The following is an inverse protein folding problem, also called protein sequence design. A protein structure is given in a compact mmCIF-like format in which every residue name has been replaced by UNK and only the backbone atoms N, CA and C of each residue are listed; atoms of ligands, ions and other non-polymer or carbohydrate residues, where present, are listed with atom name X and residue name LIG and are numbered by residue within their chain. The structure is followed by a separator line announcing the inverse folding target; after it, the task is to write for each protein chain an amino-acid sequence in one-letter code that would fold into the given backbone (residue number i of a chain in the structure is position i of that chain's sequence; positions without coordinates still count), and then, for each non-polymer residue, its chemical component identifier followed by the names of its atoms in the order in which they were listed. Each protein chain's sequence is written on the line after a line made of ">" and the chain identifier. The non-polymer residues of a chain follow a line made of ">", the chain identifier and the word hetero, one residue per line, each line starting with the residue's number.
data_IF_222090498483
#
_entry.id   IF_222090498483
#
_cell.length_a   1.000
_cell.length_b   1.000
_cell.length_c   1.000
_cell.angle_alpha   90.00
_cell.angle_beta   90.00
_cell.angle_gamma   90.00
#
_symmetry.space_group_name_H-M   'P 1'
#
loop_
_entity.id
_entity.type
_entity.pdbx_description
1 polymer ?
#
# COMPACT_ATOMS: atom_id res chain seq x y z
N UNK A 1 -14.38 -6.93 13.76
CA UNK A 1 -13.11 -6.93 14.43
C UNK A 1 -12.03 -7.56 13.25
N UNK A 2 -10.58 -6.79 13.19
CA UNK A 2 -9.88 -7.10 11.94
C UNK A 2 -9.22 -8.53 11.45
N UNK A 3 -9.75 -9.30 12.76
CA UNK A 3 -8.77 -10.61 12.70
C UNK A 3 -9.97 -11.18 11.97
N UNK A 4 -11.35 -11.05 11.80
CA UNK A 4 -11.86 -11.63 10.73
C UNK A 4 -11.21 -11.56 9.53
N UNK A 5 -11.05 -10.75 9.30
CA UNK A 5 -10.41 -10.51 7.49
C UNK A 5 -9.49 -11.10 7.30
N UNK A 6 -8.78 -11.65 8.50
CA UNK A 6 -7.07 -12.42 8.03
C UNK A 6 -8.47 -14.31 8.00
N UNK A 7 -9.30 -14.16 8.65
CA UNK A 7 -9.84 -15.81 9.14
C UNK A 7 -10.63 -16.41 7.39
N UNK A 8 -10.94 -15.18 6.89
CA UNK A 8 -11.98 -15.27 5.45
C UNK A 8 -10.96 -15.35 4.07
N UNK A 9 -9.63 -14.76 4.50
CA UNK A 9 -8.47 -15.01 3.25
C UNK A 9 -8.31 -16.70 3.60
N UNK A 10 -7.97 -17.25 4.69
CA UNK A 10 -7.56 -18.27 5.14
C UNK A 10 -8.71 -19.26 4.69
N UNK A 11 -10.25 -18.91 4.87
CA UNK A 11 -11.06 -19.91 4.45
C UNK A 11 -11.54 -19.86 2.94
N UNK A 12 -11.56 -18.68 2.66
CA UNK A 12 -11.62 -18.71 1.01
C UNK A 12 -10.47 -19.21 0.11
N UNK A 13 -9.15 -18.85 0.31
CA UNK A 13 -7.87 -19.46 -0.47
C UNK A 13 -7.72 -18.21 -1.46
N UNK A 14 -8.30 -16.85 -1.47
CA UNK A 14 -8.44 -16.31 -2.90
C UNK A 14 -7.08 -16.11 -3.92
N UNK A 15 -7.60 -16.32 -5.30
CA UNK A 15 -6.31 -16.09 -6.52
C UNK A 15 -6.00 -14.95 -6.76
N UNK A 16 -4.77 -14.28 -6.52
CA UNK A 16 -4.56 -12.87 -7.14
C UNK A 16 -3.20 -12.96 -8.27
N UNK A 17 -4.09 -12.34 -8.71
CA UNK A 17 -3.27 -11.80 -10.14
C UNK A 17 -2.10 -10.47 -9.61
N UNK A 18 -1.13 -10.39 -9.69
CA UNK A 18 0.13 -9.63 -9.82
C UNK A 18 1.23 -9.30 -10.62
N UNK A 19 0.79 -8.16 -11.28
CA UNK A 19 2.21 -7.25 -11.94
C UNK A 19 2.69 -6.42 -10.65
N UNK A 20 3.68 -6.73 -10.48
CA UNK A 20 4.72 -6.09 -9.44
C UNK A 20 6.12 -6.12 -10.09
N UNK A 21 7.39 -5.26 -9.22
CA UNK A 21 8.19 -5.12 -9.43
C UNK A 21 8.64 -6.49 -9.34
N UNK A 22 10.10 -6.64 -10.33
CA UNK A 22 11.17 -7.78 -10.08
C UNK A 22 11.75 -7.55 -8.83
N UNK A 23 12.17 -6.42 -8.02
CA UNK A 23 13.08 -7.09 -7.19
C UNK A 23 12.39 -7.61 -6.01
N UNK A 24 10.88 -7.11 -5.86
CA UNK A 24 10.16 -8.02 -4.68
C UNK A 24 9.10 -9.11 -5.19
N UNK A 25 9.30 -9.61 -6.38
CA UNK A 25 8.07 -10.56 -6.75
C UNK A 25 8.49 -11.56 -5.89
N UNK A 26 9.03 -12.07 -5.17
CA UNK A 26 9.09 -13.40 -4.97
C UNK A 26 8.75 -13.38 -3.29
N UNK A 27 9.02 -12.38 -2.58
CA UNK A 27 8.91 -12.12 -1.32
C UNK A 27 6.81 -11.63 -1.46
N UNK A 28 6.66 -10.85 -2.91
CA UNK A 28 5.35 -10.37 -2.96
C UNK A 28 4.30 -11.97 -2.95
N UNK A 29 4.94 -12.81 -3.41
CA UNK A 29 4.26 -14.38 -3.66
C UNK A 29 4.28 -15.12 -2.24
N UNK A 30 5.52 -15.03 -1.49
CA UNK A 30 5.70 -15.66 -0.22
C UNK A 30 4.34 -15.12 0.91
N UNK A 31 4.46 -13.87 0.92
CA UNK A 31 3.46 -13.19 1.78
C UNK A 31 1.94 -13.42 1.26
N UNK A 32 1.52 -13.46 -0.18
CA UNK A 32 0.74 -14.10 0.01
C UNK A 32 0.21 -15.46 -0.26
N UNK A 33 0.99 -16.45 -0.29
CA UNK A 33 0.91 -17.88 0.08
C UNK A 33 0.95 -17.80 1.38
N UNK A 34 1.07 -17.05 2.67
CA UNK A 34 2.18 -16.97 3.92
C UNK A 34 0.24 -16.21 4.90
N UNK A 35 -0.31 -15.78 4.33
CA UNK A 35 -1.51 -15.32 4.60
C UNK A 35 -3.01 -16.23 4.15
N UNK A 36 -2.73 -17.53 3.26
CA UNK A 36 -3.58 -18.23 2.56
C UNK A 36 -4.50 -18.25 1.78
N UNK A 37 -3.52 -17.19 1.12
CA UNK A 37 -3.98 -16.94 -0.65
C UNK A 37 -3.12 -17.77 -1.38
N UNK A 38 -3.85 -17.23 -2.61
CA UNK A 38 -2.63 -17.73 -3.66
C UNK A 38 -2.07 -16.58 -5.08
N UNK A 39 -1.12 -16.73 -5.37
CA UNK A 39 -0.60 -15.54 -5.88
C UNK A 39 -0.14 -16.55 -7.39
N UNK A 40 -0.68 -15.50 -8.74
CA UNK A 40 -0.36 -15.48 -10.08
C UNK A 40 0.51 -14.11 -10.11
N UNK A 41 2.02 -14.76 -10.86
CA UNK A 41 2.94 -13.35 -11.06
C UNK A 41 2.92 -13.47 -13.22
N UNK A 42 2.09 -12.75 -13.41
CA UNK A 42 2.03 -12.46 -14.86
C UNK A 42 2.29 -10.99 -15.11
N UNK A 43 2.69 -10.18 -16.09
CA UNK A 43 3.05 -9.18 -16.69
C UNK A 43 3.38 -9.39 -18.52
N UNK A 44 2.64 -10.06 -18.83
CA UNK A 44 2.97 -10.12 -20.54
C UNK A 44 1.65 -9.96 -21.09
N UNK A 45 1.23 -9.35 -21.74
CA UNK A 45 0.06 -8.45 -22.40
C UNK A 45 -1.01 -9.39 -22.91
N UNK A 46 0.06 -10.48 -23.80
CA UNK A 46 -0.83 -11.31 -24.10
C UNK A 46 -1.47 -12.81 -23.31
N UNK A 47 -1.08 -12.62 -22.04
CA UNK A 47 -1.47 -13.66 -21.16
C UNK A 47 -2.79 -13.21 -20.10
N UNK A 48 -2.04 -11.71 -19.68
CA UNK A 48 -2.47 -11.03 -18.25
C UNK A 48 -4.16 -11.09 -18.11
N UNK A 49 -4.84 -11.00 -19.71
CA UNK A 49 -6.42 -11.05 -19.26
C UNK A 49 -6.84 -12.55 -19.07
N UNK A 50 -5.96 -13.89 -19.61
CA UNK A 50 -6.42 -14.48 -19.60
C UNK A 50 -6.28 -14.97 -17.37
N UNK A 51 -5.44 -14.52 -16.95
CA UNK A 51 -4.79 -14.91 -15.55
C UNK A 51 -5.70 -13.94 -14.86
N UNK A 52 -5.53 -12.65 -15.39
CA UNK A 52 -6.86 -11.78 -14.55
C UNK A 52 -8.19 -12.11 -14.37
N UNK A 53 -8.99 -13.47 -15.42
CA UNK A 53 -10.41 -13.83 -15.70
C UNK A 53 -10.40 -14.61 -14.45
N UNK A 54 -9.43 -15.56 -14.11
CA UNK A 54 -9.19 -16.44 -13.09
C UNK A 54 -9.20 -16.17 -12.19
N UNK A 55 -8.78 -15.13 -11.67
CA UNK A 55 -8.50 -14.48 -10.29
C UNK A 55 -9.31 -13.81 -9.53
N UNK A 56 -9.62 -13.34 -8.64
CA UNK A 56 -10.18 -12.34 -8.09
C UNK A 56 -9.93 -11.14 -7.63
N UNK A 57 -8.67 -10.93 -7.73
CA UNK A 57 -8.03 -9.86 -7.88
C UNK A 57 -7.01 -9.69 -8.66
N UNK A 58 -7.08 -8.05 -8.47
CA UNK A 58 -5.42 -7.63 -9.22
C UNK A 58 -4.68 -6.63 -8.61
N UNK A 59 -3.31 -6.97 -8.01
CA UNK A 59 -2.43 -5.88 -7.29
C UNK A 59 -1.54 -5.52 -8.87
N UNK A 60 -1.41 -4.31 -9.09
CA UNK A 60 -0.71 -3.37 -9.87
C UNK A 60 0.24 -2.78 -9.38
N UNK A 61 1.59 -2.56 -9.87
CA UNK A 61 2.56 -2.20 -8.84
C UNK A 61 3.49 -1.58 -9.31
N UNK A 62 4.12 -0.04 -9.89
CA UNK A 62 4.80 0.38 -10.69
C UNK A 62 6.31 0.72 -10.71
N UNK A 63 6.83 0.00 -10.15
CA UNK A 63 7.88 0.16 -9.27
C UNK A 63 9.49 -0.78 -10.36
N UNK A 64 9.26 -1.15 -11.22
CA UNK A 64 9.80 -1.57 -12.72
C UNK A 64 9.33 -1.31 -13.83
N UNK A 65 8.97 -0.24 -14.32
CA UNK A 65 8.51 -0.01 -15.61
C UNK A 65 9.27 -0.36 -17.24
N UNK A 66 8.44 -1.09 -17.59
CA UNK A 66 9.08 -1.04 -19.02
C UNK A 66 7.90 -0.80 -19.58
N UNK A 67 7.96 -0.56 -21.19
CA UNK A 67 6.34 -0.81 -22.08
C UNK A 67 5.24 -1.82 -22.29
N UNK A 68 6.43 -2.96 -22.10
CA UNK A 68 5.57 -4.16 -21.90
C UNK A 68 4.82 -4.42 -20.76
N UNK A 69 5.13 -4.21 -19.92
CA UNK A 69 4.91 -4.31 -18.23
C UNK A 69 3.49 -3.02 -18.32
N UNK A 70 3.32 -1.89 -18.89
CA UNK A 70 2.47 -0.83 -19.18
C UNK A 70 1.73 -1.30 -19.38
N UNK A 71 1.55 -1.41 -20.86
CA UNK A 71 0.53 -2.13 -21.58
C UNK A 71 -0.49 -3.67 -20.91
N UNK A 72 0.16 -4.16 -20.54
CA UNK A 72 -0.04 -5.67 -19.81
C UNK A 72 -0.69 -4.59 -18.52
N UNK A 73 -0.52 -3.88 -17.45
CA UNK A 73 -1.22 -2.88 -15.91
C UNK A 73 -2.71 -2.83 -16.94
N UNK A 74 -2.20 -1.83 -17.90
CA UNK A 74 -4.07 -1.55 -18.69
C UNK A 74 -4.76 -2.68 -19.19
N UNK A 75 -4.24 -3.53 -19.87
CA UNK A 75 -4.93 -4.91 -20.29
C UNK A 75 -5.61 -5.73 -19.01
N UNK A 76 -4.65 -5.52 -18.36
CA UNK A 76 -5.31 -6.60 -16.75
C UNK A 76 -6.12 -5.76 -16.02
N UNK A 77 -6.18 -4.44 -16.07
CA UNK A 77 -7.01 -3.67 -15.28
C UNK A 77 -8.24 -3.13 -15.58
N UNK A 78 -8.26 -3.31 -17.35
CA UNK A 78 -9.85 -2.99 -18.15
C UNK A 78 -10.62 -4.20 -18.02
N UNK A 79 -9.66 -5.36 -18.04
CA UNK A 79 -10.23 -6.81 -17.47
C UNK A 79 -10.73 -6.99 -15.96
N UNK A 80 -10.02 -6.97 -15.57
CA UNK A 80 -10.47 -6.84 -13.98
C UNK A 80 -11.59 -6.12 -13.56
N UNK A 81 -11.93 -4.42 -14.36
CA UNK A 81 -12.74 -3.80 -13.87
C UNK A 81 -14.52 -4.23 -14.92
N UNK A 82 -14.31 -4.89 -15.90
CA UNK A 82 -15.39 -5.69 -16.86
C UNK A 82 -15.61 -6.58 -16.30
N UNK A 83 -14.88 -7.59 -15.05
CA UNK A 83 -15.19 -8.50 -14.24
C UNK A 83 -15.69 -8.28 -12.92
N UNK A 84 -15.69 -6.68 -12.47
CA UNK A 84 -15.65 -6.11 -10.98
C UNK A 84 -15.03 -6.91 -10.02
N UNK A 85 -13.96 -7.37 -10.45
CA UNK A 85 -12.37 -7.97 -9.41
C UNK A 85 -12.33 -6.60 -8.54
N UNK A 86 -11.29 -6.91 -7.48
CA UNK A 86 -10.88 -6.06 -6.96
C UNK A 86 -9.30 -5.77 -7.18
N UNK A 87 -9.24 -4.29 -7.17
CA UNK A 87 -8.00 -3.77 -8.00
C UNK A 87 -7.17 -2.55 -7.14
N UNK A 88 -5.83 -2.87 -6.81
CA UNK A 88 -5.33 -1.94 -5.87
C UNK A 88 -4.06 -1.43 -6.69
N UNK A 89 -3.52 -0.41 -6.70
CA UNK A 89 -2.52 0.68 -7.18
C UNK A 89 -1.35 0.61 -5.90
N UNK A 90 -0.67 0.33 -6.39
CA UNK A 90 0.58 0.59 -5.74
C UNK A 90 1.96 1.25 -6.47
N UNK A 91 1.54 2.86 -6.92
CA UNK A 91 2.44 3.43 -7.17
C UNK A 91 3.91 4.17 -6.75
N UNK A 92 4.53 3.17 -6.82
CA UNK A 92 6.40 3.08 -6.23
C UNK A 92 6.55 3.85 -7.16
N UNK A 93 7.27 5.44 -6.67
CA UNK A 93 8.32 6.15 -6.92
C UNK A 93 7.37 6.75 -7.63
N UNK A 94 5.95 7.23 -8.17
CA UNK A 94 5.20 8.07 -8.34
C UNK A 94 6.14 9.76 -7.56
N UNK A 95 6.05 10.69 -8.69
CA UNK A 95 6.96 12.17 -8.12
C UNK A 95 8.55 11.38 -8.41
N UNK A 96 8.93 10.43 -8.20
CA UNK A 96 10.33 10.33 -8.37
C UNK A 96 10.82 10.42 -10.07
N UNK A 97 10.15 10.40 -10.82
CA UNK A 97 10.37 9.94 -12.35
C UNK A 97 8.94 10.55 -13.45
N UNK A 98 9.28 11.21 -14.13
CA UNK A 98 7.76 11.65 -15.28
C UNK A 98 7.38 10.63 -15.55
N UNK A 99 8.42 9.42 -15.65
CA UNK A 99 7.37 8.20 -16.30
C UNK A 99 6.34 7.41 -15.57
N UNK A 100 7.21 7.20 -14.27
CA UNK A 100 6.57 6.67 -13.27
C UNK A 100 4.95 7.11 -12.90
N UNK A 101 5.00 8.81 -13.28
CA UNK A 101 4.12 9.62 -11.97
C UNK A 101 3.00 9.62 -13.67
N UNK A 102 3.50 9.72 -14.87
CA UNK A 102 2.48 9.61 -15.86
C UNK A 102 1.96 8.34 -16.01
N UNK A 103 2.68 7.23 -15.85
CA UNK A 103 2.25 5.95 -15.73
C UNK A 103 0.74 6.01 -14.17
N UNK A 104 1.01 6.21 -13.61
CA UNK A 104 0.44 5.84 -12.76
C UNK A 104 -1.08 7.28 -12.60
N UNK A 105 -1.05 8.32 -13.03
CA UNK A 105 -2.10 9.03 -13.61
C UNK A 105 -2.95 8.59 -14.64
N UNK A 106 -2.38 7.90 -16.13
CA UNK A 106 -2.74 7.36 -16.97
C UNK A 106 -3.47 6.34 -16.55
N UNK A 107 -2.89 5.14 -15.47
CA UNK A 107 -3.49 4.01 -14.96
C UNK A 107 -4.85 4.47 -14.25
N UNK A 108 -4.84 5.50 -13.16
CA UNK A 108 -5.97 5.78 -12.52
C UNK A 108 -7.18 6.45 -13.48
N UNK A 109 -6.77 7.07 -14.48
CA UNK A 109 -7.61 7.60 -15.82
C UNK A 109 -8.48 6.00 -16.58
N UNK A 110 -7.68 5.59 -16.70
CA UNK A 110 -8.11 4.63 -17.59
C UNK A 110 -8.95 2.90 -16.59
N UNK A 111 -8.44 3.21 -15.34
CA UNK A 111 -8.42 1.99 -14.58
C UNK A 111 -9.15 2.75 -13.18
N UNK A 112 -10.86 2.07 -12.52
CA UNK A 112 -10.87 1.87 -11.57
C UNK A 112 -10.00 1.47 -10.51
N UNK A 113 -9.96 2.14 -9.65
CA UNK A 113 -8.96 1.52 -8.30
C UNK A 113 -10.07 1.23 -6.88
N UNK A 114 -10.18 0.27 -6.35
CA UNK A 114 -10.69 0.14 -5.09
C UNK A 114 -9.63 0.29 -3.86
N UNK A 115 -8.53 0.23 -3.99
CA UNK A 115 -7.76 1.14 -3.13
C UNK A 115 -6.41 1.14 -3.64
N UNK A 116 -5.71 2.68 -3.39
CA UNK A 116 -4.36 3.29 -3.50
C UNK A 116 -3.83 3.12 -2.38
N UNK A 117 -2.73 2.46 -2.45
CA UNK A 117 -1.76 2.17 -1.22
C UNK A 117 -0.60 2.76 -1.62
N UNK A 118 0.89 3.74 -0.94
CA UNK A 118 1.43 4.65 -0.94
C UNK A 118 1.80 5.24 -0.30
N UNK A 119 3.28 5.27 0.07
CA UNK A 119 3.68 6.65 1.02
C UNK A 119 3.15 8.03 0.64
N UNK A 120 3.29 9.24 1.66
CA UNK A 120 2.92 10.06 2.24
C UNK A 120 3.16 11.08 0.98
N UNK A 121 4.57 11.32 0.13
CA UNK A 121 4.98 11.85 -0.95
C UNK A 121 4.21 11.08 -2.41
N UNK A 122 4.05 10.03 -2.71
CA UNK A 122 3.67 9.02 -3.57
C UNK A 122 1.81 9.46 -3.66
N UNK A 123 1.28 9.63 -2.75
CA UNK A 123 0.31 9.96 -2.78
C UNK A 123 -0.06 11.29 -2.86
N UNK A 124 0.62 12.28 -2.44
CA UNK A 124 0.27 14.02 -2.75
C UNK A 124 0.69 13.86 -3.82
N UNK A 125 1.40 13.64 -4.83
CA UNK A 125 1.91 13.16 -6.15
C UNK A 125 0.21 13.14 -7.39
N UNK A 126 -0.11 12.09 -6.72
CA UNK A 126 -1.48 11.91 -7.15
C UNK A 126 -2.48 12.93 -6.97
N UNK A 127 -2.05 13.14 -5.78
CA UNK A 127 -3.89 14.10 -5.54
C UNK A 127 -3.53 15.41 -6.19
N UNK A 128 -2.07 15.53 -6.91
CA UNK A 128 -1.90 17.10 -6.89
C UNK A 128 -1.61 17.16 -8.91
N UNK A 129 -2.29 15.85 -9.63
CA UNK A 129 -2.62 15.74 -10.66
C UNK A 129 -1.03 15.37 -11.66
N UNK A 130 -1.01 16.12 -12.52
CA UNK A 130 0.22 15.96 -13.57
C UNK A 130 0.58 17.39 -13.56
N UNK A 131 0.37 18.32 -12.79
CA UNK A 131 0.86 19.64 -13.05
C UNK A 131 2.18 19.63 -11.97
N UNK A 132 3.06 19.93 -12.92
CA UNK A 132 4.59 19.92 -12.67
C UNK A 132 5.12 20.61 -11.25
N UNK A 133 5.53 19.10 -10.12
CA UNK A 133 6.37 19.37 -9.66
C UNK A 133 7.52 18.98 -9.65
N UNK A 134 8.75 19.43 -9.94
CA UNK A 134 9.78 19.10 -9.94
C UNK A 134 9.97 18.13 -8.49
N UNK A 135 10.81 17.04 -9.20
CA UNK A 135 10.34 15.91 -8.11
C UNK A 135 10.47 16.14 -6.52
N UNK A 136 10.19 15.80 -5.81
CA UNK A 136 9.88 15.47 -4.57
C UNK A 136 10.88 14.13 -4.05
N UNK A 137 12.27 14.27 -3.97
CA UNK A 137 12.94 12.80 -3.39
C UNK A 137 12.55 12.71 -2.08
N UNK A 138 11.96 11.10 -1.94
CA UNK A 138 11.79 11.30 -0.84
C UNK A 138 13.42 10.45 -0.28
N UNK A 139 14.13 11.84 0.22
CA UNK A 139 15.00 11.90 0.79
C UNK A 139 15.15 11.70 2.08
N UNK A 140 15.99 11.11 2.98
CA UNK A 140 16.14 11.30 4.46
C UNK A 140 16.22 12.30 5.35
N UNK A 141 16.10 13.27 4.42
CA UNK A 141 16.61 15.51 4.29
C UNK A 141 15.01 15.40 4.97
N UNK A 142 13.88 14.75 4.40
CA UNK A 142 12.46 14.79 4.31
C UNK A 142 12.17 14.56 6.16
N UNK A 143 12.97 14.46 6.73
CA UNK A 143 12.71 14.22 8.37
C UNK A 143 12.71 15.94 8.92
N UNK A 144 11.89 16.54 8.93
CA UNK A 144 11.40 17.39 9.69
C UNK A 144 11.98 17.99 11.09
N UNK A 145 13.32 18.69 11.19
CA UNK A 145 14.03 19.07 12.02
C UNK A 145 13.80 20.09 13.50
N UNK A 146 14.06 20.84 14.28
CA UNK A 146 13.86 21.85 14.98
C UNK A 146 14.49 23.08 14.27
N UNK A 147 15.61 22.50 13.44
CA UNK A 147 16.57 23.33 12.59
C UNK A 147 15.72 23.71 11.42
N UNK A 148 14.87 22.93 10.60
CA UNK A 148 14.39 23.31 9.45
C UNK A 148 12.90 23.52 10.04
N UNK A 149 12.11 23.78 10.91
CA UNK A 149 10.77 23.41 10.84
C UNK A 149 10.29 25.03 10.19
N UNK A 150 10.93 26.05 10.18
CA UNK A 150 10.24 27.75 9.89
C UNK A 150 10.39 26.90 8.45
N UNK A 151 11.23 26.71 7.58
CA UNK A 151 11.35 26.89 6.37
C UNK A 151 10.48 25.46 5.80
N UNK A 152 10.32 24.25 6.73
CA UNK A 152 9.21 23.18 6.06
C UNK A 152 7.84 23.88 6.27
N UNK A 153 7.52 24.43 7.29
CA UNK A 153 6.33 25.24 7.69
C UNK A 153 6.15 26.29 7.01
N UNK A 154 6.88 27.16 6.08
CA UNK A 154 7.24 27.85 5.02
C UNK A 154 6.60 27.51 4.01
N UNK A 155 7.09 26.49 3.34
CA UNK A 155 7.20 25.24 2.03
C UNK A 155 5.75 24.86 2.13
N UNK A 156 5.77 24.17 3.11
CA UNK A 156 4.02 23.40 3.48
C UNK A 156 2.74 24.42 3.28
N UNK A 157 3.33 25.63 3.69
CA UNK A 157 2.06 26.39 3.56
C UNK A 157 2.09 27.27 2.10
N UNK A 158 2.96 27.57 2.15
CA UNK A 158 3.12 27.73 0.07
C UNK A 158 2.40 26.49 -0.78
N UNK A 159 2.76 25.67 -0.06
CA UNK A 159 2.36 24.58 -1.17
C UNK A 159 0.63 24.08 -1.02
N UNK A 160 0.34 24.14 0.20
CA UNK A 160 -1.16 24.32 0.68
C UNK A 160 -1.92 25.27 -0.22
N UNK A 161 -1.52 26.31 -0.55
CA UNK A 161 -1.75 27.34 -0.61
C UNK A 161 -2.08 27.42 -1.80
N UNK A 162 -1.32 26.53 -2.80
CA UNK A 162 -1.01 26.23 -4.28
C UNK A 162 -1.87 24.86 -4.84
N UNK A 163 -1.73 24.46 -4.17
CA UNK A 163 -2.22 22.69 -4.31
C UNK A 163 -3.22 22.37 -3.78
N UNK A 164 -4.08 22.83 -2.36
CA UNK A 164 -4.77 22.35 -1.65
C UNK A 164 -4.79 20.96 -0.82
N UNK A 165 -3.35 21.13 -0.95
CA UNK A 165 -2.71 20.21 -0.56
C UNK A 165 -2.17 19.87 1.17
N UNK A 166 -2.31 19.56 1.99
CA UNK A 166 -1.58 19.24 3.36
C UNK A 166 -0.14 18.49 3.53
N UNK A 167 0.94 19.27 3.81
CA UNK A 167 2.06 18.22 4.09
C UNK A 167 2.03 18.21 5.34
N UNK A 168 2.31 16.70 6.32
CA UNK A 168 2.68 16.31 7.46
C UNK A 168 3.25 15.31 7.93
N UNK A 169 4.25 15.29 8.48
CA UNK A 169 5.03 14.14 9.72
C UNK A 169 5.37 14.76 11.09
N UNK A 170 4.76 14.36 12.02
CA UNK A 170 4.84 14.61 13.21
C UNK A 170 3.23 14.54 14.02
N UNK A 171 3.29 14.04 15.05
CA UNK A 171 2.27 13.82 15.77
C UNK A 171 1.17 14.93 15.99
N UNK A 172 1.89 16.23 15.86
CA UNK A 172 1.47 17.25 15.75
C UNK A 172 0.50 17.47 14.44
N UNK A 173 0.81 16.56 13.57
CA UNK A 173 -0.07 17.35 11.87
C UNK A 173 -0.77 15.63 11.77
N UNK A 174 -1.14 15.13 13.05
CA UNK A 174 -2.15 14.00 12.38
C UNK A 174 -3.48 14.14 12.33
N UNK A 175 -3.59 15.40 12.61
CA UNK A 175 -5.25 15.66 12.26
C UNK A 175 -5.44 15.93 11.03
N UNK A 176 -4.63 16.57 10.61
CA UNK A 176 -4.58 17.45 9.07
C UNK A 176 -4.23 16.51 8.26
N UNK A 177 -3.53 15.21 8.54
CA UNK A 177 -2.90 14.11 7.62
C UNK A 177 -3.64 13.36 7.52
N UNK A 178 -5.26 13.10 8.33
CA UNK A 178 -6.92 12.65 8.27
C UNK A 178 -7.29 13.04 7.60
N UNK A 179 -7.61 14.32 7.54
CA UNK A 179 -8.49 15.10 7.09
C UNK A 179 -7.81 15.16 5.45
N UNK A 180 -6.54 15.21 5.19
CA UNK A 180 -6.04 14.94 3.78
C UNK A 180 -6.63 13.59 3.02
N UNK A 181 -6.17 12.59 3.62
CA UNK A 181 -6.73 11.18 3.84
C UNK A 181 -8.09 10.90 2.99
N UNK A 182 -9.13 11.47 4.03
CA UNK A 182 -10.43 11.72 3.93
C UNK A 182 -10.41 12.41 2.48
N UNK A 183 -10.15 13.33 2.35
CA UNK A 183 -10.83 14.11 1.59
C UNK A 183 -10.79 13.59 -0.17
N UNK A 184 -9.21 12.74 -0.26
CA UNK A 184 -8.38 12.37 -1.07
C UNK A 184 -9.47 11.09 -1.40
N UNK A 185 -9.30 10.15 -0.33
CA UNK A 185 -10.32 9.30 -0.67
C UNK A 185 -11.88 9.29 -1.24
N UNK A 186 -12.37 10.11 -0.61
CA UNK A 186 -13.87 10.94 -1.55
C UNK A 186 -13.72 11.35 -2.68
N UNK A 187 -12.58 12.25 -3.04
CA UNK A 187 -12.63 12.47 -4.23
C UNK A 187 -12.08 11.43 -5.48
N UNK A 188 -11.23 10.55 -5.06
CA UNK A 188 -10.89 9.56 -6.13
C UNK A 188 -12.05 8.16 -6.19
N UNK A 189 -12.89 8.24 -4.74
CA UNK A 189 -13.74 7.25 -5.18
C UNK A 189 -13.24 6.08 -4.44
N UNK A 190 -12.28 5.73 -4.58
CA UNK A 190 -10.80 4.45 -4.10
C UNK A 190 -10.43 4.54 -1.89
N UNK A 191 -10.55 3.46 -1.38
CA UNK A 191 -9.67 3.42 -0.30
C UNK A 191 -8.57 3.86 -0.31
N UNK A 192 -7.94 4.94 0.54
CA UNK A 192 -6.51 5.65 0.76
C UNK A 192 -5.95 4.93 1.38
N UNK A 193 -4.54 4.15 1.29
CA UNK A 193 -3.91 3.78 2.63
C UNK A 193 -2.19 4.90 2.39
N UNK A 194 -1.90 5.59 3.37
CA UNK A 194 -0.90 6.06 3.26
C UNK A 194 0.07 5.22 4.09
N UNK A 195 1.34 4.90 3.75
CA UNK A 195 1.94 4.06 4.79
C UNK A 195 3.36 5.12 4.96
N UNK A 196 3.87 4.67 6.40
CA UNK A 196 4.54 5.35 6.57
C UNK A 196 5.17 4.96 8.50
N UNK A 197 5.51 6.11 9.28
CA UNK A 197 5.66 5.44 10.48
C UNK A 197 4.81 5.54 11.33
N UNK A 198 3.48 6.12 11.06
CA UNK A 198 1.85 6.54 11.14
C UNK A 198 1.46 5.89 9.54
N UNK A 199 0.51 4.74 9.87
CA UNK A 199 -0.27 4.38 9.06
C UNK A 199 -1.89 4.78 8.72
N UNK A 200 -2.49 5.36 7.76
CA UNK A 200 -3.60 6.53 7.57
C UNK A 200 -4.54 5.37 6.78
N UNK A 201 -5.17 4.97 6.82
CA UNK A 201 -6.84 4.18 5.81
C UNK A 201 -7.87 4.57 5.89
N UNK A 202 -8.29 5.39 4.63
CA UNK A 202 -9.76 5.58 4.97
C UNK A 202 -10.67 5.43 3.01
N UNK A 203 -11.92 5.46 3.60
CA UNK A 203 -12.73 5.92 2.75
C UNK A 203 -13.44 6.82 2.59
N UNK A 204 -12.83 8.20 2.94
CA UNK A 204 -13.40 9.20 2.69
C UNK A 204 -14.34 9.94 3.63
N UNK A 205 -14.68 8.47 4.54
CA UNK A 205 -15.97 9.12 6.21
C UNK A 205 -14.87 8.47 6.98
N UNK A 206 -14.27 7.68 7.31
CA UNK A 206 -13.92 6.90 8.61
C UNK A 206 -12.20 6.48 8.00
N UNK A 207 -11.60 6.82 9.25
CA UNK A 207 -10.31 6.51 8.79
C UNK A 207 -9.83 5.89 9.72
N UNK A 208 -8.89 4.70 9.95
CA UNK A 208 -8.37 3.69 10.63
C UNK A 208 -6.58 4.72 10.53
N UNK A 209 -6.56 4.87 11.94
CA UNK A 209 -4.96 5.46 12.29
C UNK A 209 -4.34 4.37 13.06
N UNK A 210 -3.31 3.48 12.01
CA UNK A 210 -2.59 2.16 12.75
C UNK A 210 -1.10 2.59 13.27
N UNK A 211 -0.73 1.99 14.50
CA UNK A 211 0.61 2.41 15.01
C UNK A 211 1.14 0.83 15.07
N UNK A 212 0.95 -0.13 14.14
CA UNK A 212 2.08 -1.18 14.26
C UNK A 212 2.93 -1.30 13.41
N UNK A 213 4.13 -1.82 13.82
CA UNK A 213 4.83 -1.72 12.88
C UNK A 213 6.60 -0.87 14.05
N UNK A 214 7.54 -1.45 13.07
CA UNK A 214 9.23 -0.80 13.78
C UNK A 214 10.08 -0.16 12.25
N UNK A 215 10.61 0.62 12.81
CA UNK A 215 11.63 1.16 12.36
C UNK A 215 12.69 0.32 11.28
N UNK A 216 12.54 -0.87 11.64
CA UNK A 216 13.36 -1.94 11.36
C UNK A 216 13.59 -2.00 10.21
N UNK A 217 11.86 -2.47 10.00
CA UNK A 217 11.17 -2.72 8.97
C UNK A 217 11.61 -2.01 7.29
N UNK A 218 12.17 -0.65 7.58
CA UNK A 218 12.29 0.09 6.76
C UNK A 218 13.79 -0.55 5.72
N UNK A 219 14.58 -1.52 6.46
CA UNK A 219 15.59 -1.70 6.04
C UNK A 219 15.76 -3.52 5.43
N UNK A 220 14.34 -3.34 5.05
CA UNK A 220 13.86 -4.68 4.23
C UNK A 220 13.58 -3.83 2.85
N UNK A 221 14.28 -4.32 2.03
CA UNK A 221 13.05 -4.03 0.84
C UNK A 221 12.47 -4.50 0.50
N UNK A 222 11.03 -3.72 -0.46
CA UNK A 222 9.78 -4.24 -0.33
C UNK A 222 8.93 -4.50 0.50
N UNK A 223 9.03 -3.95 1.70
CA UNK A 223 7.49 -4.44 2.64
C UNK A 223 6.65 -3.97 2.19
N UNK A 224 6.47 -2.86 1.19
CA UNK A 224 5.14 -1.90 0.75
C UNK A 224 4.88 -2.76 0.26
N UNK A 225 5.61 -2.96 -0.99
CA UNK A 225 5.29 -4.33 -2.40
C UNK A 225 4.46 -5.36 -1.66
N UNK A 226 4.73 -6.34 -0.83
CA UNK A 226 4.77 -7.23 0.11
C UNK A 226 3.43 -6.51 0.85
N UNK A 227 3.44 -5.67 1.40
CA UNK A 227 1.84 -5.22 2.02
C UNK A 227 0.98 -4.80 1.18
N UNK A 228 1.22 -4.43 -0.49
CA UNK A 228 0.08 -4.24 -1.47
C UNK A 228 -0.57 -5.65 -1.68
N UNK A 229 0.92 -6.92 -2.10
CA UNK A 229 0.32 -7.98 -2.67
C UNK A 229 -1.04 -8.80 -1.36
N UNK A 230 -0.32 -8.53 -0.19
CA UNK A 230 -1.32 -9.03 1.12
C UNK A 230 -2.50 -8.02 1.16
N UNK A 231 -2.45 -6.73 0.93
CA UNK A 231 -3.53 -6.60 0.84
C UNK A 231 -4.67 -6.63 0.20
N UNK A 232 -4.72 -6.80 -1.07
CA UNK A 232 -5.52 -7.19 -2.69
C UNK A 232 -5.84 -8.74 -1.98
N UNK A 233 -4.98 -9.38 -1.52
CA UNK A 233 -5.82 -10.77 -1.10
C UNK A 233 -6.88 -10.60 0.08
N UNK A 234 -6.75 -9.55 1.23
CA UNK A 234 -7.40 -9.23 2.19
C UNK A 234 -9.15 -9.18 1.43
N UNK A 235 -8.42 -7.90 0.55
CA UNK A 235 -9.68 -6.95 -0.18
C UNK A 235 -11.02 -7.97 -1.11
N UNK A 236 -10.34 -9.33 -2.16
CA UNK A 236 -10.62 -10.57 -2.62
C UNK A 236 -11.95 -10.87 -1.58
N UNK A 237 -10.99 -11.61 -0.67
CA UNK A 237 -11.65 -12.49 0.84
C UNK A 237 -12.75 -11.27 1.52
N UNK A 238 -12.90 -9.65 1.46
CA UNK A 238 -13.91 -9.15 1.97
C UNK A 238 -14.41 -8.47 1.46
N UNK A 239 -15.21 -8.47 0.27
CA UNK A 239 -15.64 -7.69 -1.07
C UNK A 239 -16.49 -6.33 -0.25
N UNK A 240 -17.28 -6.60 0.80
CA UNK A 240 -18.16 -5.84 1.32
C UNK A 240 -17.60 -4.81 2.43
N UNK A 241 -16.66 -5.61 2.80
CA UNK A 241 -15.50 -4.70 3.95
C UNK A 241 -14.17 -4.08 3.47
N UNK A 242 -14.08 -3.31 2.42
CA UNK A 242 -12.54 -2.95 1.88
C UNK A 242 -11.54 -1.85 2.94
N UNK A 243 -12.61 -1.19 3.57
CA UNK A 243 -11.61 -0.70 4.45
C UNK A 243 -11.20 -0.88 5.81
N UNK A 244 -12.29 -1.91 6.06
CA UNK A 244 -11.55 -3.00 7.50
C UNK A 244 -10.45 -3.74 6.80
N UNK A 245 -10.78 -4.35 5.58
CA UNK A 245 -9.77 -5.47 5.07
C UNK A 245 -8.51 -4.71 4.82
N UNK A 246 -8.64 -3.16 4.43
CA UNK A 246 -7.18 -3.00 3.95
C UNK A 246 -6.42 -2.36 5.39
N UNK A 247 -7.07 -1.69 6.29
CA UNK A 247 -6.41 -1.63 7.74
C UNK A 247 -6.34 -2.88 8.58
N UNK A 248 -6.99 -4.17 8.42
CA UNK A 248 -6.03 -5.12 8.91
C UNK A 248 -5.14 -6.13 8.07
N UNK A 249 -5.08 -5.56 6.65
CA UNK A 249 -3.73 -6.04 6.06
C UNK A 249 -2.78 -5.18 6.69
N UNK A 250 -2.51 -4.02 6.76
CA UNK A 250 -1.48 -2.68 7.67
C UNK A 250 -1.14 -3.31 8.76
N UNK A 251 -2.50 -3.32 9.82
CA UNK A 251 -2.24 -4.16 10.66
C UNK A 251 -1.46 -5.51 11.02
N UNK A 252 -1.33 -6.48 9.98
CA UNK A 252 -1.46 -7.85 10.12
C UNK A 252 0.25 -7.65 9.73
N UNK A 253 0.98 -6.81 8.53
CA UNK A 253 2.19 -6.71 8.59
C UNK A 253 2.89 -5.83 9.59
N UNK A 254 1.92 -4.86 9.94
CA UNK A 254 2.89 -3.77 11.14
C UNK A 254 2.93 -5.18 12.50
N UNK A 255 2.24 -5.69 13.11
CA UNK A 255 2.04 -6.58 14.08
C UNK A 255 3.41 -7.92 13.59
N UNK A 256 3.02 -8.24 12.53
CA UNK A 256 3.94 -9.39 12.11
C UNK A 256 5.40 -8.78 12.17
N UNK A 257 5.61 -7.32 11.40
CA UNK A 257 6.81 -7.10 12.23
C UNK A 257 7.52 -6.47 13.14
N UNK A 258 6.73 -6.25 14.19
CA UNK A 258 6.79 -5.79 15.68
C UNK A 258 7.25 -7.93 16.50
N UNK A 259 6.10 -8.54 16.00
CA UNK A 259 6.75 -10.11 16.75
C UNK A 259 8.08 -10.68 15.99
N UNK A 260 8.30 -10.74 14.59
CA UNK A 260 8.67 -11.19 13.92
C UNK A 260 10.65 -10.49 14.77
N UNK A 261 10.79 -9.09 14.69
CA UNK A 261 11.74 -8.54 15.56
C UNK A 261 11.80 -9.13 17.29
N UNK A 262 11.08 -9.68 17.84
CA UNK A 262 10.84 -10.28 18.81
C UNK A 262 11.85 -11.70 18.95
N UNK A 263 11.67 -12.31 17.78
CA UNK A 263 12.30 -13.18 17.66
C UNK A 263 14.29 -13.17 16.74
N UNK A 264 14.59 -12.44 16.74
CA UNK A 264 15.93 -11.79 15.74
C UNK A 264 16.64 -12.23 17.33
N UNK A 265 17.58 -12.72 17.18
CA UNK A 265 18.79 -13.04 17.40
C UNK A 265 19.95 -12.46 17.41
N UNK A 266 21.19 -12.42 18.14
CA UNK A 266 22.58 -11.64 18.33
C UNK A 266 23.26 -12.16 16.92
N UNK A 267 23.64 -11.29 15.41
CA UNK A 267 23.86 -12.08 14.47
C UNK A 267 22.93 -12.00 13.35
N UNK A 268 21.89 -12.00 14.07
CA UNK A 268 20.79 -11.90 12.92
C UNK A 268 20.76 -10.63 11.47
N UNK A 269 20.46 -10.64 10.75
CA UNK A 269 20.50 -9.65 9.93
C UNK A 269 18.74 -9.44 9.04
N UNK A 270 19.23 -8.44 8.40
CA UNK A 270 17.61 -8.03 7.28
C UNK A 270 17.06 -9.13 6.59
N UNK A 271 18.13 -10.43 6.25
CA UNK A 271 17.14 -11.26 5.76
C UNK A 271 16.60 -12.40 6.58
N UNK A 272 17.11 -12.63 7.47
CA UNK A 272 16.55 -13.41 8.65
C UNK A 272 15.45 -12.52 9.09
N UNK A 273 15.46 -11.02 9.13
CA UNK A 273 14.06 -10.20 9.64
C UNK A 273 12.90 -10.64 8.60
N UNK A 274 13.43 -10.09 7.17
CA UNK A 274 12.01 -10.69 6.36
C UNK A 274 11.60 -12.18 6.54
N UNK A 275 12.36 -12.94 6.23
CA UNK A 275 11.33 -14.28 6.61
C UNK A 275 11.22 -14.57 8.20
N UNK A 276 11.32 -13.80 8.76
CA UNK A 276 10.01 -14.06 10.35
C UNK A 276 9.30 -13.36 10.37
N UNK A 277 8.84 -12.36 9.30
CA UNK A 277 7.71 -11.46 9.25
C UNK A 277 7.08 -12.42 8.60
N UNK A 278 7.31 -13.26 7.25
CA UNK A 278 6.43 -14.00 6.25
C UNK A 278 5.87 -15.20 7.65
N UNK A 279 7.15 -16.04 8.08
CA UNK A 279 6.72 -16.50 8.78
C UNK A 279 5.68 -16.38 10.29
N UNK A 280 5.93 -15.20 10.68
CA UNK A 280 4.70 -14.56 11.53
C UNK A 280 3.19 -14.48 11.08
N UNK A 281 3.60 -13.73 10.06
CA UNK A 281 1.79 -14.03 9.09
C UNK A 281 1.19 -15.37 8.67
N UNK A 282 2.52 -16.08 8.35
CA UNK A 282 1.96 -17.63 8.03
C UNK A 282 1.24 -18.23 9.63
N UNK A 283 1.49 -18.23 10.47
CA UNK A 283 0.70 -18.86 11.96
C UNK A 283 0.09 -17.80 12.91
N UNK A 284 -0.18 -16.34 12.27
CA UNK A 284 -0.83 -15.67 13.13
C UNK A 284 -2.14 -15.82 13.01
N UNK A 285 -2.72 -16.24 14.26
CA UNK A 285 -4.45 -16.04 14.63
C UNK A 285 -5.00 -15.33 14.19
N UNK A 286 -6.43 -15.56 14.25
CA UNK A 286 -7.68 -14.38 14.52
C UNK A 286 -7.54 -13.61 15.76
N UNK A 287 -6.93 -14.38 16.42
CA UNK A 287 -6.92 -13.55 18.18
C UNK A 287 -6.02 -12.82 18.00
N UNK A 288 -4.76 -13.44 17.55
CA UNK A 288 -3.96 -12.64 17.75
C UNK A 288 -3.25 -11.35 16.81
N UNK A 289 -4.31 -11.65 15.74
CA UNK A 289 -4.74 -9.83 15.30
C UNK A 289 -5.31 -9.03 15.80
N UNK A 290 -6.20 -9.61 16.79
CA UNK A 290 -7.50 -8.58 17.21
C UNK A 290 -6.90 -7.61 18.90
N UNK A 291 -6.25 -9.16 18.96
CA UNK A 291 -5.21 -8.47 20.32
C UNK A 291 -4.42 -7.68 20.22
N UNK A 292 -3.13 -8.09 18.96
CA UNK A 292 -2.38 -7.26 18.86
C UNK A 292 -2.18 -6.15 17.93
N UNK A 293 -3.88 -5.46 16.97
CA UNK A 293 -3.52 -4.18 16.28
C UNK A 293 -3.98 -3.19 17.42
N UNK A 294 -3.31 -2.51 17.19
CA UNK A 294 -3.13 -0.98 17.36
C UNK A 294 -3.47 0.51 16.64
N UNK A 295 -4.72 0.64 16.31
CA UNK A 295 -5.83 1.89 16.03
C UNK A 295 -6.16 2.17 16.75
N UNK A 296 -7.06 3.31 15.84
CA UNK A 296 -8.03 4.27 16.63
C UNK A 296 -9.06 4.44 15.01
N UNK A 297 -10.00 4.59 15.38
CA UNK A 297 -10.87 5.32 14.39
C UNK A 297 -11.12 6.44 14.27
N UNK A 298 -11.20 7.65 13.43
CA UNK A 298 -11.46 9.11 13.41
C UNK A 298 -12.35 9.35 12.25
#
# INVERSE_FOLDING_TARGET
>A
MLGTCLQNVREKGPLVHNITNYVTVNDVANVILACGASPIMSDEPQDVQDITAICGGLNINIGTLNVRTIEGMLAAGHKANELKHMVLLDPVGAGASSLRTNTAVNLMQEIKFDVIRGNISEIKTLAAGSGTTKGVDADVADAVTEENLDEAVAFAKAFSEKSGSIVAVTDENLDQAVVFVKDYAAQSGSVIAITGAIDLISDGKICYVVHNGRPEMGRITGTGCQLSGLMTAYLVANPEQKLEAAAAAVCTMGLAGEIGWSYMQKGDGNSTYRNRIIDVIYNMTKEQLDEGAKYEVR
#
